data_IF_567210153345
#
_entry.id   IF_567210153345
#
_cell.length_a   1.000
_cell.length_b   1.000
_cell.length_c   1.000
_cell.angle_alpha   90.00
_cell.angle_beta   90.00
_cell.angle_gamma   90.00
#
_symmetry.space_group_name_H-M   'P 1'
#
loop_
_entity.id
_entity.type
_entity.pdbx_description
1 polymer ?
#
# COMPACT_ATOMS: atom_id res chain seq x y z
N UNK A 1 -1.39 -7.56 -12.57
CA UNK A 1 -1.96 -6.69 -11.43
C UNK A 1 -2.46 -5.93 -11.98
N UNK A 2 -1.89 -4.62 -12.34
CA UNK A 2 -2.59 -2.92 -12.56
C UNK A 2 -4.24 -3.18 -13.48
N UNK A 3 -4.33 -4.19 -14.51
CA UNK A 3 -5.55 -4.26 -14.55
C UNK A 3 -6.94 -4.58 -13.73
N UNK A 4 -6.57 -5.49 -12.56
CA UNK A 4 -7.71 -5.64 -11.82
C UNK A 4 -7.75 -4.21 -10.92
N UNK A 5 -6.75 -3.56 -10.92
CA UNK A 5 -6.72 -2.16 -9.90
C UNK A 5 -8.07 -1.52 -10.68
N UNK A 6 -7.54 -1.17 -12.31
CA UNK A 6 -8.10 -0.35 -13.33
C UNK A 6 -9.49 -0.77 -12.92
N UNK A 7 -9.98 -2.04 -13.05
CA UNK A 7 -11.28 -2.69 -13.11
C UNK A 7 -12.11 -2.01 -11.47
N UNK A 8 -11.62 -2.29 -10.56
CA UNK A 8 -11.84 -1.82 -9.14
C UNK A 8 -12.38 -0.16 -9.30
N UNK A 9 -11.14 0.47 -10.24
CA UNK A 9 -11.69 1.94 -9.70
C UNK A 9 -12.70 2.03 -10.56
N UNK A 10 -12.45 1.49 -11.86
CA UNK A 10 -13.89 1.99 -12.45
C UNK A 10 -14.96 1.44 -12.15
N UNK A 11 -15.14 0.31 -10.98
CA UNK A 11 -16.13 0.09 -10.26
C UNK A 11 -16.73 1.13 -9.51
N UNK A 12 -15.67 1.88 -9.13
CA UNK A 12 -16.18 2.70 -7.77
C UNK A 12 -15.70 4.17 -8.47
N UNK A 13 -15.87 4.64 -9.80
CA UNK A 13 -16.12 5.95 -11.03
C UNK A 13 -14.54 6.54 -10.43
N UNK A 14 -13.32 5.70 -10.04
CA UNK A 14 -12.38 7.10 -10.12
C UNK A 14 -11.72 6.41 -11.35
N UNK A 15 -11.21 7.69 -11.63
CA UNK A 15 -9.73 7.95 -13.35
C UNK A 15 -8.52 7.96 -12.62
N UNK A 16 -7.93 7.00 -13.45
CA UNK A 16 -6.70 6.62 -13.15
C UNK A 16 -5.98 8.14 -14.14
N UNK A 17 -4.90 8.53 -13.31
CA UNK A 17 -4.14 9.71 -13.86
C UNK A 17 -2.28 9.61 -13.44
N UNK A 18 -1.59 9.97 -14.43
CA UNK A 18 -0.24 10.12 -14.15
C UNK A 18 -0.10 10.68 -12.95
N UNK A 19 0.41 10.69 -11.89
CA UNK A 19 1.04 11.49 -10.48
C UNK A 19 2.04 12.17 -11.11
N UNK A 20 2.17 13.62 -11.80
CA UNK A 20 3.37 13.68 -12.30
C UNK A 20 4.48 14.31 -11.48
N UNK A 21 4.85 14.85 -10.59
CA UNK A 21 5.82 14.61 -9.56
C UNK A 21 6.11 13.37 -8.97
N UNK A 22 5.70 13.06 -8.31
CA UNK A 22 6.17 11.91 -7.86
C UNK A 22 6.10 10.80 -8.22
N UNK A 23 6.01 10.25 -9.33
CA UNK A 23 5.83 9.59 -10.32
C UNK A 23 5.70 7.84 -9.38
N UNK A 24 4.07 7.74 -9.11
CA UNK A 24 3.54 7.17 -8.46
C UNK A 24 3.10 5.95 -9.83
N UNK A 25 2.72 4.56 -9.16
CA UNK A 25 2.77 3.57 -10.46
C UNK A 25 1.08 3.80 -10.40
N UNK A 26 0.20 3.94 -10.26
CA UNK A 26 -0.92 4.28 -9.91
C UNK A 26 -1.49 5.25 -9.17
N UNK A 27 -2.07 6.26 -9.66
CA UNK A 27 -3.26 7.02 -8.76
C UNK A 27 -4.48 7.90 -9.50
N UNK A 28 -5.10 7.15 -8.63
CA UNK A 28 -6.94 7.72 -9.29
C UNK A 28 -7.57 8.33 -8.52
N UNK A 29 -8.32 9.15 -8.92
CA UNK A 29 -8.45 10.54 -8.89
C UNK A 29 -10.10 10.32 -8.99
N UNK A 30 -11.24 11.63 -8.40
CA UNK A 30 -12.77 11.71 -8.47
C UNK A 30 -13.11 12.87 -9.05
N UNK A 31 -13.52 12.75 -10.01
CA UNK A 31 -13.41 14.02 -11.00
C UNK A 31 -12.41 14.97 -11.30
N UNK A 32 -12.77 16.37 -11.11
CA UNK A 32 -11.77 16.88 -11.21
C UNK A 32 -11.01 17.73 -9.97
N UNK A 33 -10.38 16.40 -8.30
CA UNK A 33 -9.84 16.98 -7.83
C UNK A 33 -8.27 16.75 -8.34
N UNK A 34 -7.55 17.64 -7.49
CA UNK A 34 -6.01 17.28 -7.47
C UNK A 34 -5.08 16.45 -6.75
N UNK A 35 -6.36 15.63 -5.93
CA UNK A 35 -5.76 15.16 -4.86
C UNK A 35 -6.51 14.00 -5.25
N UNK A 36 -5.46 12.56 -5.60
CA UNK A 36 -5.80 11.33 -5.49
C UNK A 36 -6.60 10.95 -4.24
N UNK A 37 -7.53 10.05 -4.70
CA UNK A 37 -8.27 9.28 -3.65
C UNK A 37 -7.53 8.18 -3.23
N UNK A 38 -6.79 7.27 -4.55
CA UNK A 38 -6.13 5.95 -3.91
C UNK A 38 -4.36 6.39 -4.59
N UNK A 39 -3.24 6.01 -4.17
CA UNK A 39 -2.40 6.51 -4.30
C UNK A 39 -1.73 4.87 -4.50
N UNK A 40 -1.17 3.97 -5.23
CA UNK A 40 -1.42 2.45 -5.10
C UNK A 40 1.06 2.98 -6.02
N UNK A 41 1.64 1.81 -5.06
CA UNK A 41 3.08 1.47 -5.55
C UNK A 41 2.74 -0.26 -5.68
N UNK A 42 3.63 -0.58 -6.70
CA UNK A 42 3.79 -1.65 -6.72
C UNK A 42 5.46 -2.84 -6.83
N UNK A 43 6.40 -2.80 -6.32
CA UNK A 43 7.32 -3.08 -5.61
C UNK A 43 7.90 -4.77 -5.84
N UNK A 44 8.52 -5.10 -7.34
CA UNK A 44 8.92 -5.94 -6.87
C UNK A 44 9.90 -6.87 -6.31
N UNK A 45 10.86 -5.52 -6.10
CA UNK A 45 12.43 -5.73 -5.17
C UNK A 45 11.83 -5.30 -3.47
N UNK A 46 12.40 -6.03 -3.10
CA UNK A 46 12.33 -6.37 -1.23
C UNK A 46 13.38 -4.71 -0.86
N UNK A 47 14.02 -4.92 -1.73
CA UNK A 47 15.03 -3.35 -1.32
C UNK A 47 14.57 -2.20 -2.18
N UNK A 48 14.11 -2.03 -2.74
CA UNK A 48 13.26 -1.01 -3.36
C UNK A 48 12.50 -0.50 -2.79
N UNK A 49 11.46 -0.77 -1.83
CA UNK A 49 10.61 -0.47 -0.99
C UNK A 49 10.98 1.06 -0.19
N UNK A 50 12.07 0.32 0.83
CA UNK A 50 12.76 1.49 1.67
C UNK A 50 13.19 2.51 0.80
N UNK A 51 13.71 2.40 -0.32
CA UNK A 51 14.71 3.91 -1.24
C UNK A 51 13.92 4.35 -1.47
N UNK A 52 12.56 3.91 -2.36
CA UNK A 52 11.63 4.52 -3.12
C UNK A 52 10.56 4.85 -2.86
N UNK A 53 9.60 3.83 -2.69
CA UNK A 53 8.19 3.13 -2.94
C UNK A 53 7.62 3.69 -1.53
N UNK A 54 8.06 3.45 -0.10
CA UNK A 54 7.63 4.08 0.86
C UNK A 54 7.84 5.93 1.03
N UNK A 55 8.90 6.43 0.53
CA UNK A 55 9.05 7.74 0.61
C UNK A 55 8.16 7.98 -0.23
N UNK A 56 7.75 7.92 -1.34
CA UNK A 56 6.92 8.51 -2.42
C UNK A 56 5.24 8.04 -2.00
N UNK A 57 4.24 7.32 -1.30
CA UNK A 57 3.55 6.70 -0.81
C UNK A 57 3.38 7.90 0.44
N UNK A 58 4.98 8.34 1.08
CA UNK A 58 4.56 9.14 2.22
C UNK A 58 4.33 10.30 2.22
N UNK A 59 4.90 10.97 0.64
CA UNK A 59 4.50 12.34 0.57
C UNK A 59 3.68 12.75 -0.64
N UNK A 60 3.04 11.39 -1.18
CA UNK A 60 1.36 11.74 -1.61
C UNK A 60 0.61 12.16 -0.60
N UNK A 61 -0.43 12.80 -0.95
CA UNK A 61 -1.95 13.32 -0.14
C UNK A 61 -2.73 12.73 -1.25
N UNK A 62 -2.84 11.14 -0.46
CA UNK A 62 -3.98 10.50 -0.41
C UNK A 62 -4.78 10.15 0.47
N UNK A 63 -6.12 9.15 0.17
CA UNK A 63 -6.82 9.01 1.13
C UNK A 63 -6.40 7.84 1.62
N UNK A 64 -6.20 6.90 0.88
CA UNK A 64 -5.65 5.25 0.74
C UNK A 64 -4.17 5.55 0.26
N UNK A 65 -3.80 4.71 0.84
CA UNK A 65 -2.36 4.55 0.12
C UNK A 65 -1.94 3.18 0.09
N UNK A 66 -1.58 2.34 -1.00
CA UNK A 66 -1.34 1.16 -0.92
C UNK A 66 -0.12 0.58 -1.98
N UNK A 67 0.36 0.06 -0.72
CA UNK A 67 1.97 -0.54 -1.19
C UNK A 67 1.56 -2.06 -1.63
N UNK A 68 2.01 -2.74 -2.38
CA UNK A 68 1.86 -3.54 -3.04
C UNK A 68 3.10 -4.30 -3.16
N UNK A 69 3.68 -5.58 -2.74
CA UNK A 69 4.91 -6.58 -2.63
C UNK A 69 5.00 -7.36 -2.33
N UNK A 70 6.01 -7.94 -2.33
CA UNK A 70 6.48 -9.54 -2.04
C UNK A 70 7.51 -10.03 -1.17
N UNK A 71 7.82 -11.26 -0.60
CA UNK A 71 8.74 -11.86 0.17
C UNK A 71 8.92 -13.17 0.12
N UNK A 72 9.86 -13.53 -0.19
CA UNK A 72 10.41 -14.80 -0.24
C UNK A 72 10.14 -15.29 1.05
N UNK A 73 10.50 -15.31 2.23
CA UNK A 73 10.63 -15.59 3.19
C UNK A 73 10.14 -15.48 4.69
N UNK A 74 9.22 -15.60 5.78
CA UNK A 74 8.60 -15.46 6.49
C UNK A 74 9.26 -14.43 7.27
N UNK A 75 10.55 -14.33 7.93
CA UNK A 75 11.53 -13.40 8.69
C UNK A 75 11.01 -12.46 7.42
N UNK A 76 11.38 -12.15 6.38
CA UNK A 76 11.68 -11.00 5.45
C UNK A 76 10.05 -9.95 5.49
N UNK A 77 8.76 -10.70 5.73
CA UNK A 77 7.20 -10.56 5.73
C UNK A 77 7.41 -10.07 7.32
N UNK A 78 7.80 -10.77 7.98
CA UNK A 78 7.78 -10.16 9.72
C UNK A 78 8.15 -8.81 9.71
N UNK A 79 10.34 -8.79 9.34
CA UNK A 79 10.79 -7.59 9.31
C UNK A 79 10.04 -6.45 8.55
N UNK A 80 9.57 -6.87 7.11
CA UNK A 80 8.69 -5.70 6.23
C UNK A 80 7.48 -4.77 6.83
N UNK A 81 6.52 -5.87 7.72
CA UNK A 81 5.54 -5.59 8.73
C UNK A 81 5.97 -4.69 9.71
N UNK A 82 6.90 -4.80 10.43
CA UNK A 82 7.36 -3.99 11.86
C UNK A 82 7.75 -2.97 11.32
N UNK A 83 8.45 -2.58 10.05
CA UNK A 83 9.67 -1.24 10.08
C UNK A 83 8.70 -0.59 9.33
N UNK A 84 7.53 -1.09 8.72
CA UNK A 84 5.87 -0.10 8.11
C UNK A 84 5.83 0.16 8.48
N UNK A 85 4.84 -0.76 10.14
CA UNK A 85 4.29 -0.37 11.25
C UNK A 85 5.06 1.01 12.05
N UNK A 86 6.26 0.62 12.28
CA UNK A 86 7.00 1.66 13.00
C UNK A 86 6.88 3.03 12.00
N UNK A 87 7.70 2.98 11.01
CA UNK A 87 7.63 4.24 9.91
C UNK A 87 6.53 4.82 9.97
N UNK A 88 4.79 4.14 9.75
CA UNK A 88 3.85 4.63 10.42
C UNK A 88 3.22 5.57 11.12
N UNK A 89 4.20 4.84 12.20
CA UNK A 89 3.71 5.24 13.69
C UNK A 89 4.50 7.11 13.78
N UNK A 90 5.39 6.67 13.62
CA UNK A 90 6.38 7.41 13.44
C UNK A 90 6.02 9.05 12.85
N UNK A 91 5.54 9.13 11.31
CA UNK A 91 4.96 9.77 10.88
C UNK A 91 3.93 10.16 11.32
N UNK A 92 2.56 9.65 11.69
CA UNK A 92 1.50 10.02 12.56
C UNK A 92 1.61 10.83 13.94
N UNK A 93 2.89 10.37 14.51
CA UNK A 93 3.25 11.28 15.61
C UNK A 93 3.47 12.50 15.54
N UNK A 94 4.37 12.28 14.27
CA UNK A 94 4.47 13.64 13.81
C UNK A 94 4.18 15.13 12.81
N UNK A 95 2.37 14.40 12.99
CA UNK A 95 1.56 15.09 12.31
C UNK A 95 1.34 14.92 10.97
N UNK A 96 2.13 14.17 10.01
CA UNK A 96 2.75 13.96 8.37
C UNK A 96 1.77 12.96 7.72
N UNK A 97 1.42 12.02 8.86
CA UNK A 97 0.33 11.05 8.17
C UNK A 97 -1.26 11.02 8.63
N UNK A 98 -1.79 11.21 8.47
CA UNK A 98 -3.38 10.81 9.12
C UNK A 98 -4.46 10.28 8.01
N UNK A 99 -4.11 9.86 6.89
CA UNK A 99 -4.92 8.97 6.03
C UNK A 99 -4.43 7.50 6.27
N UNK A 100 -5.15 6.54 5.43
CA UNK A 100 -5.62 5.35 5.57
C UNK A 100 -3.98 4.61 4.57
N UNK A 101 -3.75 3.42 4.94
CA UNK A 101 -2.55 2.96 4.23
C UNK A 101 -3.02 1.11 4.43
N UNK A 102 -2.75 0.29 2.96
CA UNK A 102 -2.79 -0.62 3.11
C UNK A 102 -1.83 -1.51 2.43
N UNK A 103 -1.15 -2.42 3.44
CA UNK A 103 -0.44 -3.39 2.48
C UNK A 103 -0.66 -4.54 2.22
N UNK A 104 -0.15 -4.85 0.70
CA UNK A 104 -0.69 -5.88 0.32
C UNK A 104 0.76 -7.00 0.26
N UNK A 105 1.19 -7.93 0.87
CA UNK A 105 2.24 -8.49 0.86
C UNK A 105 1.59 -10.12 0.22
N UNK A 106 2.79 -10.36 -0.95
CA UNK A 106 2.57 -11.38 -1.24
C UNK A 106 3.93 -12.21 -1.10
N UNK A 107 3.75 -13.43 -1.59
CA UNK A 107 4.87 -14.69 -1.67
C UNK A 107 5.65 -14.58 -2.84
N UNK A 108 6.64 -14.14 -3.05
CA UNK A 108 7.71 -14.17 -4.03
C UNK A 108 8.04 -15.98 -4.50
N UNK A 109 7.61 -16.34 -5.72
CA UNK A 109 8.10 -17.48 -6.29
C UNK A 109 6.87 -18.09 -6.91
N UNK A 110 7.17 -19.28 -8.10
CA UNK A 110 6.13 -19.37 -8.76
C UNK A 110 4.64 -20.16 -8.85
N UNK A 111 5.04 -20.49 -7.09
CA UNK A 111 3.51 -20.81 -5.99
C UNK A 111 2.70 -20.17 -6.26
N UNK A 112 2.58 -19.04 -6.98
CA UNK A 112 1.81 -17.72 -7.19
C UNK A 112 0.21 -18.27 -7.62
N UNK A 113 0.62 -18.77 -8.94
CA UNK A 113 -0.45 -18.94 -9.83
C UNK A 113 -1.32 -20.17 -9.68
N UNK A 114 -1.19 -20.70 -8.77
CA UNK A 114 -1.94 -22.06 -8.25
C UNK A 114 -2.29 -21.97 -6.69
N UNK A 115 -1.98 -21.31 -5.55
CA UNK A 115 -2.42 -21.01 -4.06
C UNK A 115 -3.65 -19.91 -3.80
N UNK A 116 -4.84 -19.81 -3.43
CA UNK A 116 -5.78 -19.09 -3.38
C UNK A 116 -5.29 -18.11 -2.18
N UNK A 117 -4.20 -18.58 -1.56
CA UNK A 117 -4.25 -17.95 0.08
C UNK A 117 -2.30 -16.91 -0.11
N UNK A 118 -2.20 -16.68 -1.25
CA UNK A 118 -0.79 -16.11 -1.06
C UNK A 118 -0.71 -14.69 -0.83
N UNK A 119 -1.71 -14.02 -0.62
CA UNK A 119 -1.19 -12.23 -0.24
C UNK A 119 -1.92 -12.43 1.02
N UNK A 120 -1.30 -11.78 2.05
CA UNK A 120 -1.63 -11.28 3.51
C UNK A 120 -2.34 -9.82 3.31
N UNK A 121 -3.41 -9.42 3.88
CA UNK A 121 -3.42 -7.46 3.84
C UNK A 121 -3.56 -7.17 4.96
N UNK A 122 -2.65 -5.72 5.36
CA UNK A 122 -2.40 -6.01 6.73
C UNK A 122 -3.21 -3.80 6.04
N UNK A 123 -4.32 -3.58 7.03
CA UNK A 123 -4.65 -2.50 6.98
C UNK A 123 -4.35 -1.40 8.05
N UNK A 124 -3.80 -0.46 7.49
CA UNK A 124 -3.58 0.67 8.98
C UNK A 124 -4.62 2.20 8.26
N UNK A 125 -4.82 2.57 9.72
CA UNK A 125 -6.17 3.33 9.94
C UNK A 125 -6.02 4.56 10.89
N UNK A 126 -5.91 5.43 10.76
CA UNK A 126 -6.27 7.10 11.71
C UNK A 126 -6.96 6.58 12.71
N UNK A 127 -6.86 7.08 14.52
CA UNK A 127 -7.27 6.17 15.67
C UNK A 127 -7.27 5.57 16.19
N UNK A 128 -6.37 4.07 15.16
CA UNK A 128 -5.88 2.59 16.76
C UNK A 128 -4.35 3.48 16.80
N UNK A 129 -4.24 4.20 17.49
CA UNK A 129 -2.60 4.95 17.67
C UNK A 129 -1.72 3.70 18.67
N UNK A 130 -2.89 3.51 19.54
CA UNK A 130 -1.65 3.17 20.65
C UNK A 130 -1.37 1.62 20.70
N UNK A 131 -2.63 0.68 20.06
CA UNK A 131 -2.55 -0.86 20.79
C UNK A 131 -2.61 -1.45 19.52
N UNK A 132 -3.34 -1.98 18.34
CA UNK A 132 -3.58 -2.45 17.04
C UNK A 132 -3.27 -1.80 16.41
N UNK A 133 -2.47 -1.49 15.75
CA UNK A 133 -2.18 -0.33 14.23
C UNK A 133 -2.77 -1.25 12.78
N UNK A 134 -2.43 -2.26 13.02
CA UNK A 134 -2.71 -3.18 11.47
C UNK A 134 -3.65 -4.15 12.13
N UNK A 135 -4.87 -4.26 11.47
CA UNK A 135 -5.74 -5.24 11.25
C UNK A 135 -5.12 -6.85 10.22
N UNK A 136 -4.83 -7.79 10.60
CA UNK A 136 -4.41 -9.00 9.24
C UNK A 136 -6.06 -9.18 8.90
N UNK A 137 -6.59 -9.18 7.75
CA UNK A 137 -7.81 -9.55 6.88
C UNK A 137 -6.96 -11.10 6.33
N UNK A 138 -6.93 -12.47 6.95
CA UNK A 138 -7.50 -13.79 6.18
C UNK A 138 -8.36 -13.13 5.48
N UNK A 139 -8.15 -13.60 4.49
CA UNK A 139 -9.65 -14.22 2.99
C UNK A 139 -10.45 -15.34 3.69
N UNK A 140 -11.16 -15.09 4.25
CA UNK A 140 -12.26 -16.59 4.11
C UNK A 140 -12.34 -17.48 2.91
#
# INVERSE_FOLDING_TARGET
MFKILDKVADDMKLEWKQHEMLRIDRAYYKGDSDCPILAVEHENSFKGIWDSEIPRLMAVNAELRVLICYAKERKQRFLLQRQIKGKLNAEMRAGRFNNEFLLILGKEGEVFAREKESFEVYWYYPGAYEETLWKKRTRA
#
